data_IF_932015155523
#
_entry.id   IF_932015155523
#
_cell.length_a   1.000
_cell.length_b   1.000
_cell.length_c   1.000
_cell.angle_alpha   90.00
_cell.angle_beta   90.00
_cell.angle_gamma   90.00
#
_symmetry.space_group_name_H-M   'P 1'
#
loop_
_entity.id
_entity.type
_entity.pdbx_description
1 polymer ?
#
# COMPACT_ATOMS: atom_id res chain seq x y z
N UNK A 1 12.25 24.80 -11.89
CA UNK A 1 12.17 23.57 -11.86
C UNK A 1 12.90 22.43 -11.52
N UNK A 2 13.36 22.22 -10.70
CA UNK A 2 14.37 21.15 -9.67
C UNK A 2 14.16 20.02 -10.85
N UNK A 3 15.46 19.27 -10.64
CA UNK A 3 15.60 18.10 -11.63
C UNK A 3 14.39 17.19 -11.04
N UNK A 4 14.76 16.96 -9.58
CA UNK A 4 13.30 16.28 -8.94
C UNK A 4 12.03 16.46 -8.62
N UNK A 5 12.29 18.18 -9.23
CA UNK A 5 10.32 17.79 -9.35
C UNK A 5 9.86 17.80 -10.37
N UNK A 6 11.07 18.04 -11.35
CA UNK A 6 10.77 17.79 -13.14
C UNK A 6 10.33 16.44 -12.94
N UNK A 7 11.23 15.36 -12.46
CA UNK A 7 11.17 13.74 -12.70
C UNK A 7 9.78 13.20 -11.90
N UNK A 8 9.93 13.83 -10.90
CA UNK A 8 8.24 13.61 -10.25
C UNK A 8 6.91 13.94 -10.94
N UNK A 9 7.06 14.80 -11.62
CA UNK A 9 5.89 15.51 -12.55
C UNK A 9 5.98 14.52 -13.88
N UNK A 10 7.50 13.76 -14.78
CA UNK A 10 7.45 13.48 -15.70
C UNK A 10 6.71 11.88 -15.22
N UNK A 11 7.25 11.07 -14.32
CA UNK A 11 6.43 10.14 -13.55
C UNK A 11 5.13 9.87 -13.55
N UNK A 12 4.47 10.88 -12.87
CA UNK A 12 3.04 11.30 -12.68
C UNK A 12 2.51 10.73 -14.34
N UNK A 13 2.86 11.90 -15.05
CA UNK A 13 2.52 11.85 -16.55
C UNK A 13 2.76 11.06 -17.61
N UNK A 14 3.81 10.17 -17.54
CA UNK A 14 4.21 9.07 -17.67
C UNK A 14 3.04 7.25 -16.72
N UNK A 15 3.01 7.66 -15.94
CA UNK A 15 1.76 6.50 -15.47
C UNK A 15 0.26 6.57 -15.42
N UNK A 16 0.05 8.33 -16.01
CA UNK A 16 -1.43 8.45 -16.46
C UNK A 16 -1.44 8.62 -17.72
N UNK A 17 -0.51 8.80 -19.27
CA UNK A 17 -0.97 9.20 -20.47
C UNK A 17 -0.03 9.37 -21.21
N UNK A 18 1.28 8.77 -21.30
CA UNK A 18 3.01 9.04 -21.90
C UNK A 18 2.53 7.71 -23.19
N UNK A 19 2.17 6.78 -23.21
CA UNK A 19 2.25 6.20 -24.28
C UNK A 19 0.72 6.54 -25.13
N UNK A 20 -0.28 7.59 -24.77
CA UNK A 20 -1.52 7.78 -25.78
C UNK A 20 -0.99 9.56 -26.47
N UNK A 21 -0.24 10.44 -25.77
CA UNK A 21 -0.53 11.49 -26.27
C UNK A 21 1.34 11.96 -26.47
N UNK A 22 2.16 11.56 -25.58
CA UNK A 22 3.43 12.58 -26.04
C UNK A 22 4.66 11.76 -26.42
N UNK A 23 4.88 10.90 -27.69
CA UNK A 23 5.75 9.70 -27.65
C UNK A 23 7.22 10.24 -27.52
N UNK A 24 7.89 11.27 -27.55
CA UNK A 24 8.66 12.08 -27.54
C UNK A 24 8.97 12.93 -26.47
N UNK A 25 8.47 12.71 -25.37
CA UNK A 25 8.67 12.85 -23.91
C UNK A 25 9.40 11.58 -23.76
N UNK A 26 11.11 11.24 -23.64
CA UNK A 26 11.70 9.94 -23.23
C UNK A 26 12.11 10.47 -21.71
N UNK A 27 10.94 9.92 -21.08
CA UNK A 27 11.00 9.79 -19.13
C UNK A 27 12.67 8.99 -18.77
N UNK A 28 12.78 9.69 -18.42
CA UNK A 28 14.36 9.24 -17.31
C UNK A 28 13.79 7.53 -16.80
N UNK A 29 14.54 6.39 -17.55
CA UNK A 29 14.16 5.20 -16.71
C UNK A 29 14.98 5.30 -15.75
N UNK A 30 16.03 6.05 -15.90
CA UNK A 30 16.71 6.07 -14.02
C UNK A 30 15.77 6.75 -12.88
N UNK A 31 14.71 7.17 -13.37
CA UNK A 31 13.78 7.69 -12.32
C UNK A 31 12.85 6.40 -11.96
N UNK A 32 12.63 5.42 -12.20
CA UNK A 32 12.46 4.20 -11.88
C UNK A 32 12.98 3.56 -10.99
N UNK A 33 14.25 3.63 -11.14
CA UNK A 33 15.54 2.93 -10.31
C UNK A 33 15.17 3.45 -9.02
N UNK A 34 14.96 4.64 -7.96
CA UNK A 34 14.28 4.97 -6.86
C UNK A 34 13.06 4.93 -6.37
N UNK A 35 12.92 4.02 -5.45
CA UNK A 35 11.57 4.11 -4.94
C UNK A 35 11.10 5.26 -4.36
N UNK A 36 11.55 6.73 -3.78
CA UNK A 36 11.45 7.31 -3.42
C UNK A 36 10.64 8.44 -4.09
N UNK A 37 10.70 7.99 -5.24
CA UNK A 37 10.22 8.98 -6.46
C UNK A 37 9.06 8.56 -6.26
N UNK A 38 8.45 7.13 -6.41
CA UNK A 38 7.13 7.03 -6.27
C UNK A 38 6.30 7.43 -5.20
N UNK A 39 6.95 7.57 -4.01
CA UNK A 39 6.60 7.71 -2.81
C UNK A 39 6.21 9.02 -2.60
N UNK A 40 7.39 10.13 -3.39
CA UNK A 40 7.26 11.62 -3.86
C UNK A 40 5.60 12.14 -4.71
N UNK A 41 5.79 11.20 -5.49
CA UNK A 41 4.52 11.19 -6.46
C UNK A 41 3.44 11.01 -5.91
N UNK A 42 3.25 9.69 -5.41
CA UNK A 42 1.77 9.55 -4.12
C UNK A 42 2.00 10.99 -3.62
N UNK A 43 2.63 11.18 -2.59
CA UNK A 43 2.95 12.66 -1.96
C UNK A 43 2.19 13.78 -2.53
N UNK A 44 2.80 13.94 -3.65
CA UNK A 44 2.03 14.82 -4.34
C UNK A 44 0.45 14.92 -5.28
N UNK A 45 -0.08 13.84 -4.96
CA UNK A 45 -1.06 13.03 -5.67
C UNK A 45 -2.42 13.50 -4.22
N UNK A 46 -2.02 12.93 -3.15
CA UNK A 46 -2.14 13.52 -1.66
C UNK A 46 -2.45 15.02 -1.50
N UNK A 47 -1.37 15.43 -1.48
CA UNK A 47 -1.49 17.08 -1.38
C UNK A 47 -2.95 17.51 -2.17
N UNK A 48 -2.53 17.52 -3.37
CA UNK A 48 -3.41 18.20 -4.77
C UNK A 48 -4.85 17.46 -4.24
N UNK A 49 -5.27 16.14 -4.05
CA UNK A 49 -6.70 15.62 -3.46
C UNK A 49 -7.07 16.33 -1.97
N UNK A 50 -6.18 16.84 -1.15
CA UNK A 50 -6.46 17.71 -0.50
C UNK A 50 -6.69 19.23 -0.24
N UNK A 51 -6.34 19.13 -1.33
CA UNK A 51 -6.03 21.07 -1.29
C UNK A 51 -6.94 21.61 -2.66
N UNK A 52 -7.56 20.48 -3.33
CA UNK A 52 -8.16 20.53 -4.18
C UNK A 52 -9.05 19.74 -4.51
N UNK A 53 -10.50 20.25 -5.30
CA UNK A 53 -11.59 18.99 -5.61
C UNK A 53 -11.18 19.00 -7.04
N UNK A 54 -10.00 19.08 -7.66
CA UNK A 54 -9.76 19.13 -9.37
C UNK A 54 -10.38 18.02 -9.92
N UNK A 55 -10.12 17.06 -9.46
CA UNK A 55 -10.43 15.36 -10.14
C UNK A 55 -10.98 14.66 -8.82
N UNK A 56 -12.39 13.73 -9.52
CA UNK A 56 -12.76 12.79 -8.46
C UNK A 56 -11.85 11.82 -8.12
N UNK A 57 -12.34 11.49 -6.69
CA UNK A 57 -11.43 10.49 -5.80
C UNK A 57 -10.86 9.26 -6.69
N UNK A 58 -12.03 8.59 -7.62
CA UNK A 58 -12.16 7.81 -8.46
C UNK A 58 -10.94 7.65 -9.18
N UNK A 59 -10.43 9.06 -9.88
CA UNK A 59 -9.48 9.44 -10.93
C UNK A 59 -7.76 9.35 -9.88
N UNK A 60 -8.14 9.81 -8.69
CA UNK A 60 -6.69 9.78 -7.70
C UNK A 60 -6.45 8.28 -7.11
N UNK A 61 -7.49 7.33 -6.84
CA UNK A 61 -7.89 6.15 -6.74
C UNK A 61 -6.69 5.20 -7.81
N UNK A 62 -7.36 5.62 -8.61
CA UNK A 62 -6.73 4.49 -10.19
C UNK A 62 -4.85 4.97 -10.13
N UNK A 63 -5.17 6.33 -10.39
CA UNK A 63 -3.47 7.03 -10.35
C UNK A 63 -2.90 5.76 -9.46
N UNK A 64 -3.12 6.08 -7.99
CA UNK A 64 -2.04 5.54 -6.67
C UNK A 64 -2.11 4.27 -7.47
N UNK A 65 -3.51 3.66 -7.74
CA UNK A 65 -3.26 2.02 -7.90
C UNK A 65 -2.34 1.41 -8.97
N UNK A 66 -2.28 2.16 -9.73
CA UNK A 66 -1.10 2.35 -10.57
C UNK A 66 0.51 2.65 -10.76
N UNK A 67 0.48 3.55 -9.92
CA UNK A 67 1.83 3.73 -9.23
C UNK A 67 2.25 2.41 -8.86
N UNK A 68 1.02 1.95 -7.36
CA UNK A 68 1.37 0.62 -6.84
C UNK A 68 1.92 -0.59 -7.56
N UNK A 69 0.97 -0.63 -8.66
CA UNK A 69 1.70 -2.00 -9.29
C UNK A 69 2.75 -1.89 -9.78
N UNK A 70 3.00 -0.71 -10.60
CA UNK A 70 4.28 -0.68 -11.44
C UNK A 70 5.61 -0.16 -10.07
N UNK A 71 5.57 0.28 -9.20
CA UNK A 71 6.56 0.12 -8.22
C UNK A 71 6.76 -1.58 -7.57
N UNK A 72 5.78 -2.19 -7.53
CA UNK A 72 5.51 -3.96 -7.19
C UNK A 72 6.68 -4.54 -8.64
N UNK A 73 6.05 -4.73 -9.90
CA UNK A 73 6.64 -4.82 -11.00
C UNK A 73 8.09 -4.44 -11.48
N UNK A 74 8.77 -3.70 -10.95
CA UNK A 74 9.98 -3.24 -10.95
C UNK A 74 10.72 -3.04 -9.87
N UNK A 75 10.50 -3.63 -8.36
CA UNK A 75 11.25 -3.74 -7.35
C UNK A 75 10.59 -4.89 -6.71
N UNK A 76 10.09 -6.26 -7.32
CA UNK A 76 9.45 -7.24 -6.60
C UNK A 76 10.08 -8.22 -5.99
N UNK A 77 11.27 -7.92 -5.48
CA UNK A 77 11.87 -8.54 -4.34
C UNK A 77 12.09 -7.90 -3.38
N UNK A 78 12.49 -6.80 -3.05
CA UNK A 78 12.84 -6.24 -1.92
C UNK A 78 11.84 -5.66 -0.63
N UNK A 79 11.93 -6.16 0.29
CA UNK A 79 10.90 -5.46 2.15
C UNK A 79 12.25 -4.03 1.88
N UNK A 80 12.53 -3.60 1.65
CA UNK A 80 13.65 -2.44 1.82
C UNK A 80 12.76 -1.47 1.36
N UNK A 81 12.70 -1.97 -0.14
CA UNK A 81 12.00 -0.81 -0.98
C UNK A 81 10.39 -0.10 -0.63
N UNK A 82 9.39 -1.05 -0.34
CA UNK A 82 8.35 -0.95 0.53
C UNK A 82 8.69 0.01 1.73
N UNK A 83 9.99 -0.56 2.74
CA UNK A 83 10.17 0.39 3.58
C UNK A 83 10.63 1.92 3.39
N UNK A 84 11.17 2.09 2.58
CA UNK A 84 12.04 3.52 1.85
C UNK A 84 10.21 4.18 2.01
N UNK A 85 9.56 3.78 0.83
CA UNK A 85 8.02 4.01 0.37
C UNK A 85 7.36 4.48 1.29
N UNK A 86 7.27 3.26 2.17
CA UNK A 86 6.10 3.89 3.41
C UNK A 86 6.49 4.71 4.25
N UNK A 87 7.38 4.78 4.34
CA UNK A 87 8.33 5.41 5.79
C UNK A 87 8.45 7.32 5.07
N UNK A 88 8.32 6.87 3.31
CA UNK A 88 8.25 8.69 3.08
C UNK A 88 7.43 8.94 3.04
N UNK A 89 5.95 8.53 2.76
CA UNK A 89 4.80 8.80 3.15
C UNK A 89 4.49 9.00 4.55
N UNK A 90 4.77 8.47 5.41
CA UNK A 90 4.65 8.33 6.58
C UNK A 90 5.17 9.91 7.23
N UNK A 91 6.03 10.59 6.32
CA UNK A 91 6.62 11.93 6.88
C UNK A 91 5.44 13.23 6.70
N UNK A 92 4.51 12.73 6.10
CA UNK A 92 3.63 13.55 5.89
C UNK A 92 2.20 13.21 6.83
N UNK A 93 2.08 14.52 7.62
CA UNK A 93 0.64 14.36 8.86
C UNK A 93 -0.33 13.52 8.43
N UNK A 94 -1.06 12.66 8.87
CA UNK A 94 -2.30 11.96 8.14
C UNK A 94 -2.16 11.70 6.50
N UNK A 95 -1.11 11.57 5.24
CA UNK A 95 -0.97 10.91 4.62
C UNK A 95 -1.69 9.39 4.23
N UNK A 96 -1.66 8.59 5.15
CA UNK A 96 -1.92 7.26 5.55
C UNK A 96 -3.03 7.60 5.60
N UNK A 97 -3.83 8.26 6.00
CA UNK A 97 -4.95 8.19 6.69
C UNK A 97 -6.28 8.57 5.22
N UNK A 98 -5.78 9.66 4.53
CA UNK A 98 -6.00 10.03 3.27
C UNK A 98 -5.77 9.32 2.45
N UNK A 99 -4.62 8.49 2.53
CA UNK A 99 -4.65 7.38 0.86
C UNK A 99 -5.23 6.31 1.43
N UNK A 100 -5.44 5.69 2.22
CA UNK A 100 -6.58 4.69 2.79
C UNK A 100 -7.96 5.52 2.38
N UNK A 101 -8.48 6.63 1.93
CA UNK A 101 -9.76 7.33 2.25
C UNK A 101 -9.61 7.15 0.47
N UNK A 102 -8.84 7.47 -0.02
CA UNK A 102 -8.93 7.46 -1.45
C UNK A 102 -8.96 6.16 -2.21
N UNK A 103 -8.41 5.15 -1.80
CA UNK A 103 -7.93 3.70 -2.46
C UNK A 103 -9.43 2.71 -1.87
N UNK A 104 -9.65 3.31 -0.56
CA UNK A 104 -11.43 2.96 -0.50
C UNK A 104 -12.46 3.35 -0.82
N UNK A 105 -12.53 4.95 -1.10
CA UNK A 105 -13.10 5.64 -1.90
C UNK A 105 -14.46 6.02 -0.67
N UNK A 106 -13.68 6.29 0.76
CA UNK A 106 -13.88 6.33 1.95
C UNK A 106 -15.04 5.27 2.10
N UNK A 107 -14.51 4.35 1.97
CA UNK A 107 -14.79 2.90 2.54
C UNK A 107 -16.29 2.00 2.03
N UNK A 108 -16.39 2.75 0.60
CA UNK A 108 -17.52 2.29 -0.31
C UNK A 108 -16.87 0.82 -1.38
N UNK A 109 -15.47 1.12 -1.28
CA UNK A 109 -14.93 0.15 -2.30
C UNK A 109 -13.91 -0.81 -1.41
N UNK A 110 -12.95 -1.95 -1.82
CA UNK A 110 -11.92 -2.62 -1.78
C UNK A 110 -11.33 -2.85 -3.18
N UNK A 111 -11.95 -2.43 -4.27
CA UNK A 111 -11.47 -2.98 -5.22
C UNK A 111 -9.91 -2.68 -5.72
N UNK A 112 -9.68 -1.25 -5.80
CA UNK A 112 -8.26 -0.59 -6.08
C UNK A 112 -7.45 -1.45 -5.08
N UNK A 113 -7.22 -2.32 -3.82
CA UNK A 113 -6.61 -2.41 -2.84
C UNK A 113 -6.72 -4.27 -3.54
N UNK A 114 -7.55 -4.67 -4.07
CA UNK A 114 -8.08 -5.90 -4.20
C UNK A 114 -6.58 -6.17 -5.69
N UNK A 115 -7.22 -5.00 -6.91
CA UNK A 115 -6.27 -4.88 -7.41
C UNK A 115 -4.41 -5.19 -7.78
N UNK A 116 -4.66 -4.13 -6.10
CA UNK A 116 -2.65 -4.37 -6.15
C UNK A 116 -2.31 -5.77 -5.57
N UNK A 117 -3.14 -6.67 -4.60
CA UNK A 117 -3.27 -7.90 -3.94
C UNK A 117 -3.18 -8.88 -4.95
N UNK A 118 -3.93 -8.49 -5.94
CA UNK A 118 -3.81 -9.95 -7.32
C UNK A 118 -2.75 -9.61 -8.11
N UNK A 119 -2.15 -8.28 -8.15
CA UNK A 119 -0.93 -8.22 -9.09
C UNK A 119 0.30 -8.86 -8.61
N UNK A 120 0.35 -8.12 -6.99
CA UNK A 120 1.56 -8.89 -6.71
C UNK A 120 1.41 -10.32 -6.26
N UNK A 121 0.16 -11.58 -6.56
CA UNK A 121 0.13 -12.50 -6.53
C UNK A 121 0.80 -13.30 -7.67
N UNK A 122 0.72 -12.31 -8.69
CA UNK A 122 0.91 -13.25 -10.02
C UNK A 122 -0.55 -13.35 -10.54
N UNK A 123 -1.66 -12.98 -10.34
CA UNK A 123 -3.14 -13.63 -10.53
C UNK A 123 -3.35 -12.22 -11.70
N UNK A 124 -2.32 -12.12 -12.52
CA UNK A 124 -2.84 -11.40 -13.71
C UNK A 124 -2.18 -11.44 -15.06
N UNK A 125 -2.62 -11.24 -16.57
CA UNK A 125 -2.25 -11.55 -17.54
C UNK A 125 -0.99 -10.89 -18.00
N UNK A 126 -0.09 -10.28 -16.76
CA UNK A 126 1.07 -9.70 -17.18
C UNK A 126 2.08 -10.64 -16.98
N UNK A 127 3.16 -11.08 -17.25
CA UNK A 127 4.34 -11.87 -17.47
C UNK A 127 4.98 -10.81 -16.24
N UNK A 128 4.73 -11.24 -14.56
CA UNK A 128 5.62 -11.29 -13.31
C UNK A 128 5.30 -11.21 -11.85
N UNK A 129 6.79 -11.76 -11.09
CA UNK A 129 6.56 -11.50 -10.01
C UNK A 129 5.93 -11.75 -8.62
N UNK A 130 6.67 -13.18 -8.14
CA UNK A 130 5.48 -13.66 -6.77
C UNK A 130 6.19 -12.80 -5.78
N UNK A 131 5.52 -11.63 -5.56
CA UNK A 131 6.04 -10.38 -4.90
C UNK A 131 5.03 -10.14 -3.13
N UNK A 132 4.97 -11.63 -2.83
CA UNK A 132 3.73 -12.14 -1.81
C UNK A 132 4.62 -11.55 -0.36
N UNK A 133 5.44 -11.45 -0.29
CA UNK A 133 6.14 -10.37 0.56
C UNK A 133 6.22 -9.01 1.12
N UNK A 134 5.95 -8.28 0.01
CA UNK A 134 5.94 -6.74 -0.26
C UNK A 134 4.21 -6.92 -0.16
N UNK A 135 3.35 -7.74 -0.52
CA UNK A 135 2.15 -7.94 -0.54
C UNK A 135 1.51 -7.42 1.39
N UNK A 136 2.16 -8.54 1.83
CA UNK A 136 1.89 -8.55 3.02
C UNK A 136 1.97 -7.32 3.83
N UNK A 137 3.12 -6.46 3.60
CA UNK A 137 3.70 -5.70 4.21
C UNK A 137 2.47 -4.37 3.88
N UNK A 138 2.20 -4.22 2.97
CA UNK A 138 1.64 -3.48 1.94
C UNK A 138 0.04 -3.53 2.97
N UNK A 139 0.00 -4.67 2.46
CA UNK A 139 -1.84 -4.98 3.75
C UNK A 139 -1.93 -4.62 4.73
N UNK A 140 -0.71 -4.99 6.01
CA UNK A 140 -0.77 -4.49 7.21
C UNK A 140 -0.45 -3.08 7.20
N UNK A 141 -0.30 -2.21 6.72
CA UNK A 141 0.08 -0.82 6.32
C UNK A 141 -1.57 -0.69 6.57
N UNK A 142 -2.21 -1.01 5.68
CA UNK A 142 -3.48 -0.25 5.06
C UNK A 142 -4.32 -1.17 6.22
N UNK A 143 -4.24 -1.45 6.70
CA UNK A 143 -5.05 -2.36 8.17
C UNK A 143 -5.04 -0.96 9.10
N UNK A 144 -3.52 -0.79 9.38
CA UNK A 144 -3.13 0.11 10.01
C UNK A 144 -4.12 1.57 10.25
N UNK A 145 -3.80 2.18 8.46
CA UNK A 145 -4.17 3.50 8.37
C UNK A 145 -5.73 3.61 8.58
N UNK A 146 -6.34 2.41 7.47
CA UNK A 146 -8.06 2.32 7.72
C UNK A 146 -8.52 2.06 9.59
N UNK A 147 -7.72 1.69 10.54
CA UNK A 147 -8.22 1.81 11.75
C UNK A 147 -8.09 2.96 12.69
N UNK A 148 -7.09 3.38 11.89
CA UNK A 148 -6.79 4.85 12.62
C UNK A 148 -8.11 5.96 11.94
N UNK A 149 -8.01 5.88 10.57
CA UNK A 149 -8.79 6.51 9.43
C UNK A 149 -10.55 6.79 10.08
N UNK A 150 -10.85 5.57 10.25
CA UNK A 150 -12.18 4.89 10.78
C UNK A 150 -13.31 5.38 9.31
N UNK A 151 -12.44 5.05 8.52
CA UNK A 151 -13.38 5.85 6.82
C UNK A 151 -14.87 4.46 7.18
N UNK A 152 -16.09 4.79 6.34
CA UNK A 152 -17.16 3.83 6.22
C UNK A 152 -16.80 2.25 5.89
N UNK A 153 -17.45 1.61 6.74
CA UNK A 153 -17.38 0.06 7.09
C UNK A 153 -15.66 -0.51 7.33
N UNK A 154 -15.20 0.30 7.79
CA UNK A 154 -13.70 -0.11 8.00
C UNK A 154 -13.59 -1.30 8.55
N UNK A 155 -14.26 -2.06 9.09
CA UNK A 155 -14.37 -3.53 9.68
C UNK A 155 -13.94 -4.08 8.55
N UNK A 156 -14.69 -4.23 7.70
CA UNK A 156 -15.28 -4.76 6.81
C UNK A 156 -14.15 -5.07 5.78
N UNK A 157 -13.47 -3.39 5.21
CA UNK A 157 -12.04 -2.86 5.43
C UNK A 157 -11.20 -4.03 5.58
N UNK A 158 -10.59 -3.58 6.91
CA UNK A 158 -9.79 -4.58 7.77
C UNK A 158 -10.06 -6.24 7.63
N UNK A 159 -10.64 -6.55 7.74
CA UNK A 159 -11.34 -7.91 7.70
C UNK A 159 -10.77 -8.78 6.25
N UNK A 160 -11.44 -7.94 5.15
CA UNK A 160 -10.92 -8.21 3.81
C UNK A 160 -9.68 -8.31 3.26
N UNK A 161 -8.80 -7.16 4.24
CA UNK A 161 -7.16 -6.79 4.27
C UNK A 161 -6.93 -7.95 4.92
N UNK A 162 -7.54 -8.20 5.84
CA UNK A 162 -6.46 -9.68 6.81
C UNK A 162 -6.88 -10.90 6.18
N UNK A 163 -8.21 -10.81 5.21
CA UNK A 163 -8.10 -11.98 4.06
C UNK A 163 -6.98 -12.47 2.99
N UNK A 164 -7.08 -11.19 2.53
CA UNK A 164 -5.38 -11.60 1.80
C UNK A 164 -4.35 -11.24 2.10
N UNK A 165 -4.11 -11.95 3.39
CA UNK A 165 -2.52 -11.85 3.39
C UNK A 165 -2.31 -12.90 3.44
N UNK A 166 -1.09 -13.49 3.09
CA UNK A 166 -0.79 -14.77 3.13
C UNK A 166 -0.03 -15.40 3.82
N UNK A 167 -0.19 -16.39 4.55
CA UNK A 167 0.11 -16.69 5.79
C UNK A 167 1.60 -17.46 5.65
N UNK A 168 1.82 -18.74 5.00
CA UNK A 168 2.91 -18.65 4.27
C UNK A 168 4.42 -18.36 4.10
N UNK A 169 4.19 -17.12 3.60
CA UNK A 169 4.97 -16.11 3.25
C UNK A 169 5.33 -14.94 4.45
N UNK A 170 4.23 -14.93 5.35
CA UNK A 170 4.17 -14.19 6.72
C UNK A 170 5.49 -14.30 7.45
N UNK A 171 5.95 -15.05 7.79
CA UNK A 171 6.98 -15.71 8.29
C UNK A 171 8.44 -15.68 7.80
N UNK A 172 8.53 -15.41 6.48
CA UNK A 172 9.80 -15.07 5.33
C UNK A 172 9.94 -13.33 5.08
N UNK A 173 8.76 -12.86 5.90
CA UNK A 173 9.00 -11.57 5.28
C UNK A 173 9.48 -10.48 7.16
N UNK A 174 10.51 -9.68 6.74
CA UNK A 174 10.80 -9.09 7.62
C UNK A 174 9.94 -7.61 7.67
N UNK A 175 9.23 -7.27 9.33
CA UNK A 175 8.33 -6.72 9.66
C UNK A 175 8.84 -5.42 10.38
N UNK A 176 9.97 -5.88 10.90
CA UNK A 176 10.98 -4.57 11.64
C UNK A 176 10.17 -3.12 11.27
N UNK A 177 10.34 -3.13 9.76
CA UNK A 177 10.01 -1.23 9.86
C UNK A 177 8.68 -1.04 9.64
N UNK A 178 7.73 -1.81 10.24
CA UNK A 178 6.12 -1.59 10.64
C UNK A 178 6.34 -1.25 12.19
N UNK A 179 7.36 -1.21 13.08
CA UNK A 179 7.88 -0.23 14.06
C UNK A 179 8.00 1.10 14.20
N UNK A 180 8.82 1.22 13.19
CA UNK A 180 8.82 2.64 12.31
C UNK A 180 7.15 3.37 12.24
N UNK A 181 6.43 2.52 11.66
CA UNK A 181 5.50 2.99 11.06
C UNK A 181 3.77 2.91 12.16
N UNK A 182 3.98 1.91 12.85
CA UNK A 182 2.66 1.60 13.74
C UNK A 182 3.10 2.71 15.29
N UNK A 183 2.11 3.11 15.23
CA UNK A 183 1.82 3.64 16.73
C UNK A 183 1.84 2.95 17.78
N UNK A 184 1.38 1.59 17.95
CA UNK A 184 1.74 0.33 18.63
C UNK A 184 0.87 -0.84 17.58
N UNK A 185 2.19 -2.04 18.09
CA UNK A 185 1.71 -3.26 17.57
C UNK A 185 0.51 -3.97 18.30
N UNK A 186 0.60 -3.66 19.68
CA UNK A 186 -0.79 -4.30 20.60
C UNK A 186 -2.38 -3.77 20.32
N UNK A 187 -2.43 -2.47 20.03
CA UNK A 187 -3.48 -2.06 19.73
C UNK A 187 -4.02 -2.07 18.38
N UNK A 188 -3.08 -2.30 17.70
CA UNK A 188 -3.24 -3.03 16.37
C UNK A 188 -3.89 -4.64 16.71
N UNK A 189 -3.40 -5.39 17.25
CA UNK A 189 -3.56 -6.63 17.27
C UNK A 189 -5.07 -6.50 18.51
N UNK A 190 -4.97 -5.90 19.11
CA UNK A 190 -6.20 -5.40 20.14
C UNK A 190 -8.07 -5.32 19.42
N UNK A 191 -7.29 -4.43 18.05
CA UNK A 191 -8.37 -3.98 17.62
C UNK A 191 -9.01 -5.00 16.52
N UNK A 192 -8.04 -5.74 15.25
CA UNK A 192 -8.15 -7.03 14.46
C UNK A 192 -9.01 -7.89 14.64
N UNK A 193 -8.72 -8.44 16.65
CA UNK A 193 -8.79 -9.78 16.69
C UNK A 193 -10.20 -9.79 17.39
N UNK A 194 -11.07 -9.29 17.38
CA UNK A 194 -12.97 -9.13 17.45
C UNK A 194 -13.20 -9.23 15.60
N UNK A 195 -12.03 -8.88 14.90
CA UNK A 195 -12.68 -8.64 13.20
C UNK A 195 -12.69 -9.98 12.95
N UNK A 196 -11.61 -10.77 13.02
CA UNK A 196 -11.02 -12.11 12.51
C UNK A 196 -11.51 -13.32 13.40
N UNK A 197 -11.04 -12.87 14.65
CA UNK A 197 -11.57 -14.27 15.46
C UNK A 197 -13.23 -14.89 15.41
N UNK A 198 -14.07 -15.34 14.22
CA UNK A 198 -15.35 -16.10 14.26
C UNK A 198 -15.15 -16.95 15.53
N UNK A 199 -16.23 -17.06 16.64
CA UNK A 199 -16.33 -18.17 17.21
C UNK A 199 -16.10 -19.14 16.64
N UNK A 200 -15.51 -20.45 16.88
CA UNK A 200 -15.55 -21.42 16.46
C UNK A 200 -15.19 -21.67 14.93
N UNK A 201 -14.01 -20.92 14.14
CA UNK A 201 -13.75 -21.13 13.15
C UNK A 201 -11.69 -20.82 13.44
N UNK A 202 -11.62 -22.60 13.67
CA UNK A 202 -10.10 -22.63 13.34
C UNK A 202 -9.11 -22.19 12.63
N UNK A 203 -9.82 -21.62 11.45
CA UNK A 203 -8.96 -21.44 10.56
C UNK A 203 -8.58 -19.91 10.38
N UNK A 204 -9.26 -18.87 10.97
CA UNK A 204 -9.58 -17.79 10.98
C UNK A 204 -8.44 -17.18 12.59
N UNK A 205 -9.11 -18.02 13.58
CA UNK A 205 -7.91 -18.37 14.97
C UNK A 205 -6.35 -18.32 14.34
N UNK A 206 -5.84 -19.56 13.71
CA UNK A 206 -4.86 -20.00 13.22
C UNK A 206 -4.21 -18.89 12.37
N UNK A 207 -4.93 -18.21 11.22
CA UNK A 207 -4.41 -17.00 10.64
C UNK A 207 -4.15 -15.57 11.75
N UNK A 208 -4.70 -15.25 12.83
CA UNK A 208 -4.72 -14.41 13.40
C UNK A 208 -3.72 -14.73 14.34
N UNK A 209 -3.14 -15.57 14.91
CA UNK A 209 -2.05 -16.53 15.58
C UNK A 209 -0.94 -15.92 14.90
N UNK A 210 -0.73 -16.76 13.36
CA UNK A 210 0.16 -16.01 12.68
C UNK A 210 0.82 -14.49 12.55
N UNK A 211 -0.58 -13.73 12.37
CA UNK A 211 -0.33 -12.45 11.99
C UNK A 211 0.14 -11.56 13.51
N UNK A 212 0.08 -12.32 14.66
CA UNK A 212 -0.03 -11.85 16.07
C UNK A 212 1.90 -12.51 16.31
N UNK A 213 2.01 -13.50 15.74
CA UNK A 213 3.31 -14.25 15.97
C UNK A 213 4.40 -12.76 15.27
N UNK A 214 4.14 -12.86 13.81
CA UNK A 214 5.39 -11.84 13.30
C UNK A 214 5.27 -10.62 13.99
N UNK A 215 4.02 -9.97 14.26
CA UNK A 215 3.72 -8.64 15.06
C UNK A 215 4.40 -8.23 16.39
N UNK A 216 4.28 -9.54 17.02
CA UNK A 216 5.40 -9.53 18.04
C UNK A 216 7.30 -9.77 18.01
N UNK A 217 7.25 -10.57 17.06
CA UNK A 217 8.37 -10.86 17.18
C UNK A 217 9.39 -9.82 16.63
N UNK A 218 9.13 -8.57 16.23
CA UNK A 218 9.15 -7.22 15.34
C UNK A 218 9.54 -6.42 16.53
N UNK A 219 9.20 -7.01 17.37
CA UNK A 219 9.76 -6.03 18.55
C UNK A 219 10.86 -6.25 19.83
N UNK A 220 11.46 -7.67 19.29
CA UNK A 220 13.06 -8.01 19.70
C UNK A 220 13.90 -7.85 19.26
N UNK A 221 14.18 -6.91 18.12
CA UNK A 221 15.63 -6.81 17.66
C UNK A 221 15.73 -4.72 17.71
#
# INVERSE_FOLDING_TARGET
MDSDERNEMFMLLSLISADKYYPHITIDEHAYENEKYFAKAINNLLELANSATIVSHKTYANIITDILIRLIYLKGDGCWEFKTFAGELSKIPKAGDLFVKILTLDGTTMEYITRVAQFAQGMGNEDRADCKGYLNMFLIWIIQNTIESKCSYWKDIVKRCCDLIEVTELEKSDFSFLWILARSSLSLLESIQPIMCVKDDAKSVKRFRSIKKVLNTSRRQ
#
